data_IF_156561207407
#
_entry.id   IF_156561207407
#
_cell.length_a   1.000
_cell.length_b   1.000
_cell.length_c   1.000
_cell.angle_alpha   90.00
_cell.angle_beta   90.00
_cell.angle_gamma   90.00
#
_symmetry.space_group_name_H-M   'P 1'
#
loop_
_entity.id
_entity.type
_entity.pdbx_description
1 polymer ?
#
# COMPACT_ATOMS: atom_id res chain seq x y z
N UNK A 1 -23.67 7.61 -32.38
CA UNK A 1 -24.08 6.98 -31.05
C UNK A 1 -23.76 7.95 -30.02
N UNK A 2 -24.98 7.68 -29.07
CA UNK A 2 -24.63 8.80 -27.93
C UNK A 2 -24.56 7.43 -26.98
N UNK A 3 -23.50 7.27 -25.87
CA UNK A 3 -23.55 6.20 -25.43
C UNK A 3 -24.25 6.43 -24.02
N UNK A 4 -25.00 5.36 -23.78
CA UNK A 4 -26.09 5.57 -22.61
C UNK A 4 -25.28 4.94 -21.44
N UNK A 5 -24.93 6.11 -20.47
CA UNK A 5 -24.22 6.69 -19.15
C UNK A 5 -25.20 5.95 -18.08
N UNK A 6 -25.43 4.62 -18.18
CA UNK A 6 -26.13 4.03 -17.10
C UNK A 6 -25.74 4.61 -15.35
N UNK A 7 -26.45 5.13 -14.73
CA UNK A 7 -25.97 5.51 -13.56
C UNK A 7 -25.43 4.20 -12.88
N UNK A 8 -23.88 3.84 -12.69
CA UNK A 8 -23.96 2.47 -12.09
C UNK A 8 -22.61 1.92 -12.69
N UNK A 9 -22.61 2.07 -13.79
CA UNK A 9 -21.20 1.37 -14.58
C UNK A 9 -19.80 2.16 -14.08
N UNK A 10 -19.45 3.25 -13.29
CA UNK A 10 -18.77 3.41 -12.83
C UNK A 10 -18.04 2.90 -11.29
N UNK A 11 -18.88 1.85 -10.72
CA UNK A 11 -18.95 1.45 -9.68
C UNK A 11 -18.42 -0.12 -10.14
N UNK A 12 -18.32 -0.90 -11.38
CA UNK A 12 -18.06 -1.70 -11.84
C UNK A 12 -16.51 -1.68 -12.52
N UNK A 13 -16.51 -0.30 -13.29
CA UNK A 13 -15.18 0.18 -13.47
C UNK A 13 -14.27 0.26 -12.48
N UNK A 14 -15.00 1.37 -11.52
CA UNK A 14 -14.21 1.13 -10.15
C UNK A 14 -13.44 -0.51 -9.62
N UNK A 15 -14.06 -1.00 -9.59
CA UNK A 15 -13.56 -2.91 -9.46
C UNK A 15 -12.57 -3.12 -10.18
N UNK A 16 -12.67 -2.38 -11.67
CA UNK A 16 -11.25 -3.54 -12.09
C UNK A 16 -10.24 -2.85 -12.74
N UNK A 17 -10.30 -1.44 -11.79
CA UNK A 17 -9.47 -0.39 -11.63
C UNK A 17 -8.27 -0.69 -11.31
N UNK A 18 -6.82 -0.63 -11.48
CA UNK A 18 -5.66 -1.30 -10.90
C UNK A 18 -5.65 -1.26 -9.45
N UNK A 19 -5.85 0.21 -9.52
CA UNK A 19 -5.49 0.55 -7.77
C UNK A 19 -6.58 -0.53 -7.03
N UNK A 20 -7.33 -1.25 -7.18
CA UNK A 20 -8.13 -1.79 -6.18
C UNK A 20 -7.55 -2.68 -6.40
N UNK A 21 -6.92 -3.83 -7.82
CA UNK A 21 -6.72 -5.30 -8.05
C UNK A 21 -5.45 -5.09 -7.13
N UNK A 22 -4.63 -4.10 -7.57
CA UNK A 22 -3.38 -3.98 -6.38
C UNK A 22 -3.60 -4.16 -5.34
N UNK A 23 -4.62 -3.43 -4.40
CA UNK A 23 -5.01 -3.16 -3.13
C UNK A 23 -5.32 -4.52 -2.66
N UNK A 24 -6.23 -5.51 -3.25
CA UNK A 24 -6.81 -6.53 -3.16
C UNK A 24 -5.75 -7.68 -3.33
N UNK A 25 -4.75 -7.67 -4.08
CA UNK A 25 -3.54 -8.61 -4.29
C UNK A 25 -2.76 -8.29 -3.07
N UNK A 26 -2.56 -7.26 -2.82
CA UNK A 26 -1.88 -6.98 -1.35
C UNK A 26 -1.89 -7.31 -0.59
N UNK A 27 -3.79 -7.14 0.17
CA UNK A 27 -4.37 -7.83 0.88
C UNK A 27 -4.23 -9.60 1.31
N UNK A 28 -4.77 -10.14 0.26
CA UNK A 28 -4.34 -11.38 -0.07
C UNK A 28 -3.24 -12.21 0.10
N UNK A 29 -2.50 -11.03 -0.61
CA UNK A 29 -0.77 -11.78 0.37
C UNK A 29 -0.33 -11.38 1.60
N UNK A 30 -0.19 -10.79 2.10
CA UNK A 30 -0.82 -10.68 3.50
C UNK A 30 -1.47 -11.30 4.28
N UNK A 31 -2.83 -11.99 4.28
CA UNK A 31 -3.58 -12.61 4.75
C UNK A 31 -2.64 -13.89 4.65
N UNK A 32 -2.40 -14.46 3.40
CA UNK A 32 -1.81 -15.77 3.35
C UNK A 32 -0.32 -16.12 4.05
N UNK A 33 0.49 -14.90 3.99
CA UNK A 33 1.43 -14.77 4.95
C UNK A 33 1.40 -15.11 6.39
N UNK A 34 0.60 -14.60 6.40
CA UNK A 34 0.08 -14.54 8.35
C UNK A 34 -0.78 -15.69 8.74
N UNK A 35 -1.10 -16.49 7.87
CA UNK A 35 -2.66 -17.83 7.80
C UNK A 35 -1.24 -18.64 7.63
N UNK A 36 -0.37 -18.75 7.04
CA UNK A 36 0.55 -19.40 7.17
C UNK A 36 1.88 -19.64 8.12
N UNK A 37 2.26 -18.42 8.64
CA UNK A 37 3.02 -18.24 9.65
C UNK A 37 2.25 -19.40 11.04
N UNK A 38 0.98 -18.41 11.28
CA UNK A 38 0.43 -19.17 12.28
C UNK A 38 0.24 -20.80 12.31
N UNK A 39 -0.16 -20.97 11.30
CA UNK A 39 -0.14 -22.72 10.81
C UNK A 39 0.77 -22.87 11.26
N UNK A 40 2.15 -22.66 10.75
CA UNK A 40 2.99 -23.27 10.81
C UNK A 40 3.94 -22.87 12.37
N UNK A 41 3.40 -22.03 13.00
CA UNK A 41 3.62 -22.23 14.62
C UNK A 41 3.06 -23.23 15.11
N UNK A 42 1.55 -23.37 14.71
CA UNK A 42 0.78 -24.72 15.74
C UNK A 42 1.06 -25.56 15.45
N UNK A 43 1.57 -26.28 13.87
CA UNK A 43 1.67 -27.88 13.81
C UNK A 43 3.25 -28.34 13.48
N UNK A 44 4.10 -27.16 14.00
CA UNK A 44 5.45 -27.80 14.12
C UNK A 44 6.23 -27.40 15.14
N UNK A 45 6.35 -28.45 16.16
CA UNK A 45 6.53 -27.57 17.75
C UNK A 45 8.45 -27.96 17.17
N UNK A 46 8.91 -28.60 16.80
CA UNK A 46 10.30 -28.68 16.20
C UNK A 46 10.81 -27.27 15.66
N UNK A 47 10.16 -26.32 15.14
CA UNK A 47 10.10 -24.83 14.76
C UNK A 47 10.47 -23.94 16.06
N UNK A 48 10.15 -24.25 17.33
CA UNK A 48 10.54 -23.41 18.29
C UNK A 48 12.58 -23.01 18.07
N UNK A 49 13.25 -24.05 18.07
CA UNK A 49 14.09 -23.59 17.68
C UNK A 49 14.87 -22.84 17.19
N UNK A 50 13.81 -22.44 15.77
CA UNK A 50 14.33 -21.34 14.34
C UNK A 50 12.89 -20.53 14.74
N UNK A 51 12.31 -20.20 15.64
CA UNK A 51 11.16 -19.60 15.76
C UNK A 51 11.83 -18.39 15.16
N UNK A 52 12.89 -17.62 15.57
CA UNK A 52 13.17 -16.12 14.91
C UNK A 52 13.50 -16.18 13.98
N UNK A 53 14.08 -16.84 13.23
CA UNK A 53 14.25 -17.17 11.74
C UNK A 53 13.07 -17.25 11.01
N UNK A 54 12.21 -17.90 11.45
CA UNK A 54 10.65 -18.10 10.26
C UNK A 54 10.22 -16.55 10.64
N UNK A 55 10.14 -16.43 11.84
CA UNK A 55 9.31 -14.74 12.65
C UNK A 55 10.16 -13.30 11.57
N UNK A 56 11.48 -13.52 10.84
CA UNK A 56 12.45 -13.06 10.78
C UNK A 56 11.87 -12.80 8.96
N UNK A 57 12.07 -14.12 8.77
CA UNK A 57 11.38 -14.48 7.35
C UNK A 57 9.66 -13.71 6.79
N UNK A 58 9.24 -13.98 7.74
CA UNK A 58 8.02 -13.37 7.19
C UNK A 58 7.83 -11.95 7.37
N UNK A 59 8.59 -11.40 8.44
CA UNK A 59 8.74 -9.63 8.77
C UNK A 59 9.24 -9.19 6.81
N UNK A 60 10.63 -10.19 6.66
CA UNK A 60 10.62 -9.57 5.48
C UNK A 60 9.95 -9.65 4.25
N UNK A 61 9.10 -11.30 3.81
CA UNK A 61 7.89 -11.06 3.16
C UNK A 61 6.55 -10.02 3.26
N UNK A 62 6.88 -9.94 4.45
CA UNK A 62 5.75 -8.74 4.66
C UNK A 62 5.97 -7.33 4.17
N UNK A 63 6.77 -7.39 4.60
CA UNK A 63 8.02 -5.56 3.99
C UNK A 63 7.63 -6.25 2.40
N UNK A 64 8.19 -6.80 1.99
CA UNK A 64 8.20 -7.27 0.51
C UNK A 64 6.73 -6.59 0.00
N UNK A 65 5.75 -7.56 0.22
CA UNK A 65 4.34 -7.25 0.00
C UNK A 65 3.59 -5.71 -0.01
N UNK A 66 4.02 -5.71 1.23
CA UNK A 66 3.72 -4.08 1.44
C UNK A 66 4.32 -3.29 0.45
N UNK A 67 5.32 -3.50 -0.17
CA UNK A 67 5.94 -2.37 -1.58
C UNK A 67 5.28 -2.33 -2.52
N UNK A 68 4.25 -3.57 -3.11
CA UNK A 68 3.75 -3.49 -4.19
C UNK A 68 2.56 -2.66 -4.60
N UNK A 69 1.82 -1.94 -3.27
CA UNK A 69 1.52 -0.10 -3.57
C UNK A 69 2.25 0.90 -4.08
N UNK A 70 3.59 0.85 -3.28
CA UNK A 70 4.98 1.94 -3.16
C UNK A 70 5.62 1.62 -5.04
N UNK A 71 5.63 0.92 -5.32
CA UNK A 71 6.49 0.32 -6.32
C UNK A 71 5.59 0.67 -7.33
N UNK A 72 4.12 0.35 -7.89
CA UNK A 72 3.18 0.32 -8.35
C UNK A 72 2.75 1.95 -8.71
N UNK A 73 2.59 2.65 -7.88
CA UNK A 73 2.05 4.03 -7.77
C UNK A 73 2.79 5.05 -7.10
N UNK A 74 4.43 4.76 -7.35
CA UNK A 74 5.28 5.71 -7.22
C UNK A 74 5.23 7.16 -7.93
N UNK A 75 4.51 7.55 -8.51
CA UNK A 75 4.03 8.79 -9.23
C UNK A 75 2.71 9.07 -9.08
N UNK A 76 1.82 8.11 -8.26
CA UNK A 76 -0.18 8.64 -7.67
C UNK A 76 0.12 8.60 -6.54
N UNK A 77 0.57 9.56 -5.43
CA UNK A 77 0.68 9.47 -4.19
C UNK A 77 -1.21 8.82 -3.14
N UNK A 78 -2.02 9.66 -4.31
CA UNK A 78 -3.41 9.36 -4.06
C UNK A 78 -3.68 7.74 -4.38
N UNK A 79 -3.14 7.02 -5.35
CA UNK A 79 -3.25 6.13 -5.50
C UNK A 79 -2.54 5.07 -4.93
N UNK A 80 -1.93 5.24 -4.15
CA UNK A 80 -0.66 4.98 -3.30
C UNK A 80 -1.33 4.66 -1.70
N UNK A 81 -1.92 5.55 -1.09
CA UNK A 81 -2.54 5.28 0.27
C UNK A 81 -3.85 5.00 -0.31
N UNK A 82 -4.61 4.82 -1.51
CA UNK A 82 -5.91 4.26 -1.30
C UNK A 82 -5.76 2.52 -1.58
N UNK A 83 -4.61 2.25 -2.66
CA UNK A 83 -4.34 0.83 -2.74
C UNK A 83 -3.27 0.19 -1.19
N UNK A 84 -2.83 0.75 -0.98
CA UNK A 84 -1.96 0.16 0.47
C UNK A 84 -3.04 0.20 1.44
N UNK A 85 -4.13 1.41 1.49
CA UNK A 85 -5.21 1.18 2.51
C UNK A 85 -6.15 0.25 2.53
N UNK A 86 -6.12 -0.45 1.11
CA UNK A 86 -7.32 -1.34 0.73
C UNK A 86 -6.97 -2.81 1.16
N UNK A 87 -5.60 -2.81 1.13
CA UNK A 87 -4.82 -4.02 1.23
C UNK A 87 -4.92 -4.36 2.68
N UNK A 88 -4.40 -3.14 3.39
CA UNK A 88 -3.91 -2.84 4.86
C UNK A 88 -5.31 -3.26 5.73
N UNK A 89 -6.08 -2.90 4.99
CA UNK A 89 -7.92 -3.10 6.15
C UNK A 89 -8.52 -4.53 5.85
N UNK A 90 -8.12 -4.89 4.49
CA UNK A 90 -8.20 -6.78 4.50
C UNK A 90 -7.80 -7.15 5.87
N UNK A 91 -6.02 -6.89 5.71
CA UNK A 91 -5.07 -7.71 6.30
C UNK A 91 -5.72 -7.68 7.80
N UNK A 92 -5.90 -6.24 8.46
CA UNK A 92 -6.16 -5.80 10.03
C UNK A 92 -7.68 -6.28 9.71
N UNK A 93 -8.78 -6.73 9.14
CA UNK A 93 -10.23 -7.90 9.44
C UNK A 93 -9.60 -8.67 9.54
N UNK A 94 -8.71 -9.86 8.38
CA UNK A 94 -8.51 -11.21 8.93
C UNK A 94 -7.86 -11.30 10.14
N UNK A 95 -6.41 -10.42 10.54
CA UNK A 95 -5.87 -10.57 11.48
C UNK A 95 -6.98 -10.25 12.77
N UNK A 96 -8.28 -9.29 12.71
CA UNK A 96 -9.08 -9.46 13.74
C UNK A 96 -9.86 -10.66 14.17
N UNK A 97 -10.40 -11.59 12.63
CA UNK A 97 -10.56 -13.01 13.17
C UNK A 97 -9.44 -14.03 13.62
N UNK A 98 -8.52 -13.72 12.68
CA UNK A 98 -7.39 -14.54 13.30
C UNK A 98 -7.39 -14.98 14.83
N UNK A 99 -7.54 -13.94 15.44
CA UNK A 99 -7.39 -13.45 16.73
C UNK A 99 -8.32 -14.25 17.86
N UNK A 100 -9.97 -14.21 16.98
CA UNK A 100 -10.68 -15.19 17.86
C UNK A 100 -10.26 -16.81 17.64
N UNK A 101 -9.67 -17.36 16.32
CA UNK A 101 -9.20 -18.26 16.91
C UNK A 101 -8.12 -18.32 17.95
N UNK A 102 -7.04 -17.55 17.46
CA UNK A 102 -5.82 -17.55 18.18
C UNK A 102 -5.63 -16.42 19.64
N UNK A 103 -6.42 -17.37 20.90
CA UNK A 103 -6.41 -16.11 21.42
C UNK A 103 -5.05 -15.31 22.53
N UNK A 104 -4.52 -16.36 22.01
CA UNK A 104 -2.88 -15.82 22.50
C UNK A 104 -2.07 -14.57 21.52
N UNK A 105 -3.00 -14.32 20.23
CA UNK A 105 -2.32 -13.11 19.49
C UNK A 105 -2.28 -12.27 19.86
N UNK A 106 -3.61 -11.28 20.65
CA UNK A 106 -3.64 -10.60 21.30
C UNK A 106 -2.59 -10.07 22.56
N UNK A 107 -2.68 -11.14 23.06
CA UNK A 107 -1.88 -10.76 24.29
C UNK A 107 -0.14 -11.05 23.53
N UNK A 108 0.24 -11.53 23.08
CA UNK A 108 1.78 -11.30 22.65
C UNK A 108 1.87 -10.38 21.48
N UNK A 109 0.88 -9.66 20.42
CA UNK A 109 1.13 -8.73 19.34
C UNK A 109 0.83 -7.62 19.97
N UNK A 110 -0.47 -7.24 19.60
CA UNK A 110 -1.43 -6.52 19.07
C UNK A 110 -2.95 -6.11 19.27
N UNK A 111 -3.54 -5.42 19.43
CA UNK A 111 -4.90 -5.04 19.28
C UNK A 111 -4.97 -4.85 17.84
N UNK A 112 -6.17 -5.40 17.42
CA UNK A 112 -6.43 -5.75 15.72
C UNK A 112 -6.60 -3.86 15.46
N UNK A 113 -7.53 -3.31 16.47
CA UNK A 113 -7.41 -1.16 15.71
C UNK A 113 -6.29 -1.00 16.38
N UNK A 114 -5.32 -1.02 16.77
CA UNK A 114 -3.68 -1.18 16.59
C UNK A 114 -2.98 -1.12 15.68
N UNK A 115 -2.94 -2.32 14.81
CA UNK A 115 -2.72 -2.67 13.78
C UNK A 115 -2.97 -2.44 12.65
N UNK A 116 -4.68 -1.82 12.78
CA UNK A 116 -5.72 -1.09 11.59
C UNK A 116 -4.80 0.43 11.36
N UNK A 117 -4.61 1.08 12.84
CA UNK A 117 -4.29 2.11 12.73
C UNK A 117 -2.82 2.42 12.40
N UNK A 118 -1.55 1.32 12.60
CA UNK A 118 -0.46 1.39 12.14
C UNK A 118 -0.55 1.77 10.54
N UNK A 119 -0.81 1.04 9.66
CA UNK A 119 -0.53 0.59 8.27
C UNK A 119 -1.84 2.00 7.57
N UNK A 120 -2.89 2.72 8.56
CA UNK A 120 -3.53 3.99 7.81
C UNK A 120 -2.50 5.02 8.38
N UNK A 121 -1.68 4.65 9.47
CA UNK A 121 -0.48 5.62 9.32
C UNK A 121 0.91 5.95 8.23
N UNK A 122 1.25 4.49 8.38
CA UNK A 122 2.38 4.11 7.65
C UNK A 122 2.02 4.61 6.04
N UNK A 123 1.12 4.54 5.17
CA UNK A 123 0.38 4.51 3.86
C UNK A 123 -0.05 6.11 4.17
N UNK A 124 0.01 6.83 5.08
CA UNK A 124 -0.40 7.78 4.54
C UNK A 124 0.50 9.07 4.73
N UNK A 125 1.85 8.41 5.30
CA UNK A 125 2.88 9.24 5.35
C UNK A 125 3.73 8.77 4.56
N UNK A 126 3.84 7.90 3.88
CA UNK A 126 4.89 7.26 3.03
C UNK A 126 3.60 8.45 1.45
N UNK A 127 2.44 8.37 1.64
CA UNK A 127 1.70 8.65 0.54
C UNK A 127 2.14 10.36 0.55
N UNK A 128 2.00 11.30 2.11
CA UNK A 128 2.08 12.30 1.94
C UNK A 128 3.70 12.56 1.24
N UNK A 129 5.02 12.43 1.79
CA UNK A 129 6.26 12.35 1.44
C UNK A 129 6.08 11.79 0.12
N UNK A 130 5.69 11.32 -0.35
CA UNK A 130 5.58 11.12 -2.48
C UNK A 130 5.23 12.35 -2.84
N UNK A 131 4.13 12.50 -2.06
CA UNK A 131 3.11 14.13 -2.85
C UNK A 131 3.88 15.46 -2.59
N UNK A 132 4.84 15.27 -1.20
CA UNK A 132 6.07 16.41 -1.26
C UNK A 132 7.07 16.47 -2.13
N UNK A 133 7.68 14.85 -2.85
CA UNK A 133 8.48 15.15 -3.26
C UNK A 133 8.49 15.27 -4.98
N UNK A 134 6.90 15.12 -5.36
CA UNK A 134 6.50 15.65 -6.43
C UNK A 134 6.32 16.95 -6.61
N UNK A 135 6.10 17.94 -5.40
CA UNK A 135 5.34 19.09 -5.57
C UNK A 135 6.96 20.13 -5.70
N UNK A 136 8.06 19.54 -4.90
CA UNK A 136 9.27 19.79 -4.81
C UNK A 136 10.40 19.68 -6.35
N UNK A 137 9.46 19.15 -7.55
CA UNK A 137 9.68 18.68 -8.70
C UNK A 137 8.71 19.36 -9.66
N UNK A 138 8.03 18.95 -9.15
CA UNK A 138 7.22 20.11 -10.36
C UNK A 138 7.47 21.65 -10.29
N UNK A 139 8.11 22.37 -8.77
CA UNK A 139 8.09 23.77 -8.32
C UNK A 139 9.24 23.95 -9.25
N UNK A 140 10.71 22.84 -9.39
CA UNK A 140 11.68 22.95 -10.13
C UNK A 140 11.61 23.21 -11.33
N UNK A 141 10.58 22.58 -12.08
CA UNK A 141 9.99 22.25 -13.42
C UNK A 141 9.70 23.52 -14.26
N UNK A 142 8.47 24.25 -13.44
CA UNK A 142 8.39 25.65 -13.58
C UNK A 142 9.29 26.60 -13.52
N UNK A 143 10.24 26.54 -12.43
CA UNK A 143 11.22 27.53 -12.33
C UNK A 143 12.17 27.76 -13.51
N UNK A 144 12.73 26.74 -14.00
CA UNK A 144 13.13 26.49 -15.18
C UNK A 144 12.71 26.53 -16.15
N UNK A 145 10.96 26.45 -16.47
CA UNK A 145 10.36 26.67 -17.75
C UNK A 145 10.41 28.49 -17.89
N UNK A 146 10.34 29.16 -16.42
CA UNK A 146 10.18 30.76 -16.80
C UNK A 146 11.29 31.28 -17.09
N UNK A 147 12.85 30.84 -16.35
CA UNK A 147 14.20 31.27 -17.15
C UNK A 147 14.54 31.64 -18.28
N UNK A 148 14.38 29.95 -18.82
CA UNK A 148 14.20 30.08 -20.48
C UNK A 148 13.22 31.13 -21.45
N UNK A 149 12.38 31.13 -21.15
CA UNK A 149 11.47 31.83 -21.56
C UNK A 149 11.73 33.39 -21.59
N UNK A 150 12.09 33.88 -20.79
CA UNK A 150 12.80 35.03 -20.64
C UNK A 150 14.00 35.09 -21.28
N UNK A 151 14.90 34.22 -21.44
CA UNK A 151 16.37 34.25 -22.48
C UNK A 151 15.76 34.27 -24.22
N UNK A 152 14.94 33.41 -24.46
CA UNK A 152 14.70 33.07 -25.96
C UNK A 152 14.08 34.37 -26.04
N UNK A 153 13.42 35.23 -25.81
CA UNK A 153 12.97 36.75 -26.31
C UNK A 153 13.75 37.59 -26.27
N UNK A 154 15.17 37.83 -25.69
CA UNK A 154 15.84 38.72 -25.93
C UNK A 154 16.72 38.45 -27.42
N UNK A 155 16.25 37.73 -28.22
CA UNK A 155 16.91 37.44 -29.66
C UNK A 155 15.69 37.69 -30.81
N UNK A 156 15.01 38.42 -31.14
CA UNK A 156 14.37 38.80 -32.35
C UNK A 156 14.99 38.12 -33.04
N UNK A 157 14.75 36.54 -33.80
CA UNK A 157 15.33 36.29 -35.43
C UNK A 157 14.91 37.34 -36.59
N UNK A 158 15.72 38.35 -36.52
CA UNK A 158 16.22 38.85 -37.90
C UNK A 158 16.04 38.08 -39.25
#
# INVERSE_FOLDING_TARGET
MKSLNLPGAGWVDGLKSLRFRIGVLTGVYLIAIMTGSLLAATRVPALEIIADLRNLVCYVAFGLVMLLPVLTFIRKPWHLFTSGFIGWAMFSIAYAGAGQVFISLYTRLRPPFNVFMLGATFYGLVAVAFWFVQLIVAMRYHLSAHHTQHSGRAYPKT
#
